data_IF_854810410678
#
_entry.id   IF_854810410678
#
_cell.length_a   1.000
_cell.length_b   1.000
_cell.length_c   1.000
_cell.angle_alpha   90.00
_cell.angle_beta   90.00
_cell.angle_gamma   90.00
#
_symmetry.space_group_name_H-M   'P 1'
#
loop_
_entity.id
_entity.type
_entity.pdbx_description
1 polymer ?
#
# COMPACT_ATOMS: atom_id res chain seq x y z
N UNK A 1 8.06 10.20 -48.90
CA UNK A 1 7.88 9.10 -48.06
C UNK A 1 9.14 8.96 -46.52
N UNK A 2 10.33 10.14 -46.52
CA UNK A 2 10.69 10.31 -45.65
C UNK A 2 10.23 10.96 -44.45
N UNK A 3 9.43 12.01 -44.61
CA UNK A 3 8.83 12.87 -43.43
C UNK A 3 7.43 11.92 -42.79
N UNK A 4 6.64 11.32 -43.49
CA UNK A 4 6.08 9.89 -43.29
C UNK A 4 6.76 8.99 -42.23
N UNK A 5 8.32 8.89 -42.52
CA UNK A 5 8.96 7.92 -41.31
C UNK A 5 9.28 8.51 -40.30
N UNK A 6 9.42 9.97 -40.62
CA UNK A 6 9.92 10.77 -39.11
C UNK A 6 8.65 11.01 -38.45
N UNK A 7 7.41 11.29 -39.27
CA UNK A 7 6.17 10.96 -38.33
C UNK A 7 6.03 10.03 -37.23
N UNK A 8 5.61 8.97 -38.52
CA UNK A 8 5.47 7.90 -37.30
C UNK A 8 6.37 7.35 -36.24
N UNK A 9 7.74 7.34 -36.48
CA UNK A 9 8.71 7.21 -35.33
C UNK A 9 8.70 7.92 -34.40
N UNK A 10 8.44 9.54 -34.82
CA UNK A 10 7.98 10.38 -33.20
C UNK A 10 7.07 9.72 -32.73
N UNK A 11 5.60 9.41 -33.33
CA UNK A 11 4.01 8.82 -33.14
C UNK A 11 4.41 7.95 -31.77
N UNK A 12 5.62 6.80 -32.61
CA UNK A 12 5.64 5.54 -31.80
C UNK A 12 6.36 5.83 -30.60
N UNK A 13 7.57 6.87 -30.69
CA UNK A 13 8.10 7.13 -29.29
C UNK A 13 7.49 7.78 -28.10
N UNK A 14 6.37 8.63 -28.78
CA UNK A 14 5.61 9.33 -27.94
C UNK A 14 4.40 8.28 -27.23
N UNK A 15 3.64 7.55 -27.85
CA UNK A 15 3.28 6.67 -27.12
C UNK A 15 3.98 5.25 -26.65
N UNK A 16 5.24 5.22 -26.65
CA UNK A 16 6.03 4.22 -25.67
C UNK A 16 6.37 5.13 -24.41
N UNK A 17 6.31 6.45 -24.35
CA UNK A 17 6.96 6.98 -23.25
C UNK A 17 5.75 7.36 -22.33
N UNK A 18 4.78 7.59 -22.84
CA UNK A 18 3.00 7.70 -22.20
C UNK A 18 3.02 6.34 -22.32
N UNK A 19 2.57 4.82 -22.39
CA UNK A 19 2.41 3.79 -21.81
C UNK A 19 3.19 3.32 -20.95
N UNK A 20 4.42 4.38 -20.49
CA UNK A 20 5.31 3.15 -19.85
C UNK A 20 5.36 3.52 -17.91
N UNK A 21 4.23 4.36 -17.93
CA UNK A 21 4.35 4.40 -16.72
C UNK A 21 2.95 3.90 -15.79
N UNK A 22 2.55 3.09 -16.43
CA UNK A 22 1.45 1.94 -16.17
C UNK A 22 1.71 1.68 -14.62
N UNK A 23 3.03 0.85 -14.46
CA UNK A 23 3.07 -0.21 -13.47
C UNK A 23 2.83 1.24 -11.80
N UNK A 24 3.62 2.10 -11.99
CA UNK A 24 4.04 3.38 -11.16
C UNK A 24 2.47 3.96 -10.93
N UNK A 25 1.61 3.71 -12.03
CA UNK A 25 0.09 4.36 -11.44
C UNK A 25 -0.44 3.03 -10.71
N UNK A 26 -0.35 2.13 -11.07
CA UNK A 26 -1.06 0.76 -10.74
C UNK A 26 0.08 0.52 -8.81
N UNK A 27 0.88 0.57 -8.85
CA UNK A 27 1.51 0.86 -7.61
C UNK A 27 0.92 1.20 -6.68
N UNK A 28 0.45 3.08 -7.05
CA UNK A 28 -0.27 4.02 -6.05
C UNK A 28 -1.48 3.72 -6.13
N UNK A 29 -1.91 2.62 -6.74
CA UNK A 29 -3.69 2.32 -7.10
C UNK A 29 -3.78 1.29 -5.85
N UNK A 30 -4.62 0.57 -6.06
CA UNK A 30 -5.10 -0.51 -4.96
C UNK A 30 -5.99 0.23 -3.62
N UNK A 31 -6.12 -1.08 -2.90
CA UNK A 31 -6.98 -1.18 -1.45
C UNK A 31 -6.41 -1.16 -0.49
N UNK A 32 -7.31 -0.26 0.56
CA UNK A 32 -5.81 -0.02 1.61
C UNK A 32 -5.99 -1.47 2.84
N UNK A 33 -5.21 -2.31 2.54
CA UNK A 33 -5.64 -3.32 3.66
C UNK A 33 -5.96 -3.45 5.26
N UNK A 34 -6.50 -4.52 5.60
CA UNK A 34 -7.52 -3.75 6.85
C UNK A 34 -6.23 -3.88 8.10
N UNK A 35 -6.51 -3.45 9.36
CA UNK A 35 -5.53 -3.30 10.24
C UNK A 35 -5.62 -4.28 10.91
N UNK A 36 -5.58 -5.71 11.17
CA UNK A 36 -6.08 -6.78 11.77
C UNK A 36 -5.68 -6.78 13.73
N UNK A 37 -4.67 -5.94 13.43
CA UNK A 37 -4.47 -5.54 15.31
C UNK A 37 -5.52 -5.26 15.99
N UNK A 38 -6.28 -4.19 15.04
CA UNK A 38 -7.11 -3.32 15.55
C UNK A 38 -9.20 -4.50 15.69
N UNK A 39 -8.93 -5.64 14.90
CA UNK A 39 -10.26 -6.57 14.66
C UNK A 39 -9.37 -7.96 15.67
N UNK A 40 -9.46 -7.33 17.19
CA UNK A 40 -10.01 -8.55 18.30
C UNK A 40 -11.24 -8.81 18.97
N UNK A 41 -11.08 -10.22 19.42
CA UNK A 41 -12.14 -10.45 20.10
C UNK A 41 -12.64 -9.24 21.58
N UNK A 42 -13.76 -8.76 21.36
CA UNK A 42 -14.59 -8.07 21.84
C UNK A 42 -14.41 -6.22 21.79
N UNK A 43 -14.44 -6.48 19.97
CA UNK A 43 -13.99 -5.36 19.57
C UNK A 43 -15.58 -4.90 19.06
N UNK A 44 -15.84 -3.50 19.05
CA UNK A 44 -17.09 -3.22 18.53
C UNK A 44 -17.45 -3.29 17.28
N UNK A 45 -18.56 -3.69 16.52
CA UNK A 45 -19.24 -3.65 15.03
C UNK A 45 -18.59 -2.72 14.89
N UNK A 46 -18.63 -0.88 15.13
CA UNK A 46 -18.19 -0.07 14.50
C UNK A 46 -16.73 -0.70 14.02
N UNK A 47 -15.74 -0.70 14.92
CA UNK A 47 -14.71 -0.67 14.41
C UNK A 47 -13.82 -1.48 13.55
N UNK A 48 -14.36 -2.45 13.86
CA UNK A 48 -14.47 -3.88 12.80
C UNK A 48 -14.97 -3.31 11.01
N UNK A 49 -16.12 -2.63 11.05
CA UNK A 49 -16.59 -2.22 9.84
C UNK A 49 -15.82 -0.92 9.47
N UNK A 50 -15.22 -0.01 10.37
CA UNK A 50 -14.17 0.89 9.64
C UNK A 50 -13.38 0.37 9.58
N UNK A 51 -12.46 -0.72 9.55
CA UNK A 51 -11.82 -1.33 8.66
C UNK A 51 -11.91 -2.21 7.55
N UNK A 52 -12.76 -3.25 7.48
CA UNK A 52 -13.56 -4.33 6.91
C UNK A 52 -13.86 -3.61 6.09
N UNK A 53 -14.93 -2.36 5.82
CA UNK A 53 -15.89 -1.90 5.40
C UNK A 53 -17.45 -2.38 6.12
N UNK A 54 -18.56 -2.54 4.89
CA UNK A 54 -19.84 -2.97 5.27
C UNK A 54 -20.08 -4.64 4.88
N UNK A 55 -20.31 -5.42 5.54
CA UNK A 55 -20.29 -6.94 5.15
C UNK A 55 -20.97 -7.42 4.50
N UNK A 56 -20.52 -8.53 3.41
CA UNK A 56 -20.53 -8.82 2.42
C UNK A 56 -22.20 -9.60 1.84
N UNK A 57 -22.05 -10.48 3.47
CA UNK A 57 -23.02 -11.53 3.52
C UNK A 57 -23.48 -11.51 5.33
N UNK A 58 -24.70 -11.53 5.69
CA UNK A 58 -24.83 -11.54 7.61
C UNK A 58 -26.31 -12.83 7.58
N UNK A 59 -26.16 -13.41 8.32
CA UNK A 59 -26.40 -14.74 8.63
C UNK A 59 -26.98 -14.50 10.21
N UNK A 60 -28.01 -14.56 10.65
CA UNK A 60 -28.70 -15.17 11.89
C UNK A 60 -28.25 -16.28 12.50
N UNK A 61 -27.76 -16.44 13.18
CA UNK A 61 -27.69 -18.00 14.06
C UNK A 61 -28.76 -18.40 14.83
N UNK A 62 -28.25 -17.87 16.34
CA UNK A 62 -29.46 -18.58 17.49
C UNK A 62 -29.01 -17.40 18.33
N UNK A 63 -30.09 -17.06 19.05
CA UNK A 63 -30.33 -16.31 20.42
C UNK A 63 -29.20 -15.29 20.51
N UNK A 64 -29.62 -14.41 18.83
CA UNK A 64 -29.42 -12.99 18.69
C UNK A 64 -27.70 -12.56 18.29
N UNK A 65 -27.51 -13.60 18.12
CA UNK A 65 -25.72 -14.05 17.64
C UNK A 65 -25.81 -13.75 16.10
N UNK A 66 -25.40 -12.98 15.52
CA UNK A 66 -25.22 -12.50 14.28
C UNK A 66 -23.48 -12.88 13.66
N UNK A 67 -23.73 -13.43 12.41
CA UNK A 67 -22.20 -14.22 11.39
C UNK A 67 -22.83 -12.95 11.09
N UNK A 68 -21.53 -12.37 10.05
CA UNK A 68 -21.09 -11.67 9.55
C UNK A 68 -19.87 -11.84 8.71
N UNK A 69 -20.03 -12.11 7.18
CA UNK A 69 -18.82 -12.37 6.26
C UNK A 69 -18.07 -10.92 5.59
N UNK A 70 -16.95 -10.72 5.90
CA UNK A 70 -15.98 -9.84 5.03
C UNK A 70 -15.46 -10.39 4.22
N UNK A 71 -15.26 -9.58 2.80
CA UNK A 71 -14.15 -9.89 1.34
C UNK A 71 -13.23 -8.34 1.91
N UNK A 72 -12.12 -8.54 1.71
CA UNK A 72 -11.05 -7.79 1.37
C UNK A 72 -9.93 -8.18 0.45
N UNK A 73 -9.16 -7.36 -0.09
CA UNK A 73 -8.41 -7.05 -1.14
C UNK A 73 -6.77 -7.26 -0.24
N UNK A 74 -6.18 -8.43 -0.09
CA UNK A 74 -4.87 -8.09 0.26
C UNK A 74 -3.96 -8.68 -0.74
N UNK A 75 -2.14 -7.74 -0.21
CA UNK A 75 -1.57 -7.99 -1.26
C UNK A 75 -1.23 -6.85 -2.38
N UNK A 76 -2.42 -6.06 -2.31
CA UNK A 76 -2.90 -4.97 -3.37
C UNK A 76 -2.85 -3.51 -3.01
N UNK A 77 -2.24 -3.36 -1.92
CA UNK A 77 -1.52 -2.27 -1.14
C UNK A 77 -1.19 -1.11 -1.59
N UNK A 78 -1.80 0.16 -2.46
CA UNK A 78 -0.95 0.87 -2.06
C UNK A 78 0.87 1.54 -1.88
N UNK A 79 1.69 1.25 -2.56
CA UNK A 79 3.21 1.51 -2.05
C UNK A 79 4.03 2.32 -2.54
N UNK A 80 4.11 3.71 -1.94
CA UNK A 80 5.10 4.87 -2.65
C UNK A 80 6.29 4.25 -3.08
N UNK A 81 6.52 3.24 -2.24
CA UNK A 81 8.06 2.24 -2.06
C UNK A 81 8.09 2.10 -3.68
N UNK A 82 6.94 0.98 -3.83
CA UNK A 82 7.20 0.12 -4.93
C UNK A 82 7.16 1.47 -6.44
N UNK A 83 5.99 2.40 -6.29
CA UNK A 83 6.36 3.40 -7.34
C UNK A 83 7.40 3.86 -7.61
N UNK A 84 8.08 4.26 -6.49
CA UNK A 84 9.45 4.73 -6.57
C UNK A 84 10.95 4.10 -7.29
N UNK A 85 10.59 2.61 -7.05
CA UNK A 85 11.61 1.46 -7.39
C UNK A 85 10.85 1.66 -8.80
N UNK A 86 9.81 1.62 -9.47
CA UNK A 86 9.27 1.54 -10.59
C UNK A 86 9.51 3.00 -11.69
N UNK A 87 9.78 3.79 -11.11
CA UNK A 87 10.00 5.01 -11.40
C UNK A 87 11.50 5.04 -11.74
N UNK A 88 12.46 5.00 -10.81
CA UNK A 88 13.37 4.39 -11.16
C UNK A 88 14.26 3.66 -12.04
N UNK A 89 13.36 2.37 -12.51
CA UNK A 89 14.09 1.33 -13.24
C UNK A 89 13.28 2.34 -14.55
N UNK A 90 12.25 2.61 -14.55
CA UNK A 90 11.99 3.17 -15.68
C UNK A 90 12.93 4.72 -16.34
N UNK A 91 13.77 5.32 -15.97
CA UNK A 91 14.57 5.80 -16.17
C UNK A 91 15.68 5.10 -17.14
N UNK A 92 15.85 3.86 -16.81
CA UNK A 92 16.86 3.37 -17.16
C UNK A 92 16.14 2.27 -19.01
N UNK A 93 16.81 2.12 -19.27
CA UNK A 93 16.58 1.50 -20.76
C UNK A 93 15.86 -0.22 -20.90
N UNK A 94 16.41 -0.93 -19.58
CA UNK A 94 16.02 -1.80 -19.16
C UNK A 94 14.72 -2.06 -18.33
N UNK A 95 14.20 -0.80 -17.44
CA UNK A 95 12.86 -0.71 -17.11
C UNK A 95 11.85 0.28 -18.22
N UNK A 96 12.41 0.32 -19.63
CA UNK A 96 11.57 1.22 -20.15
C UNK A 96 11.06 -0.53 -21.37
N UNK A 97 12.19 -1.28 -21.47
CA UNK A 97 11.51 -2.45 -22.16
C UNK A 97 10.54 -3.30 -21.70
N UNK A 98 11.38 -3.40 -19.71
CA UNK A 98 10.71 -4.33 -18.57
C UNK A 98 8.95 -4.04 -18.52
N UNK A 99 8.76 -2.54 -18.73
CA UNK A 99 7.21 -2.13 -18.22
C UNK A 99 6.13 -2.91 -18.57
N UNK A 100 5.97 -3.75 -19.79
CA UNK A 100 5.10 -4.89 -19.67
C UNK A 100 5.25 -5.66 -18.86
N UNK A 101 6.42 -6.20 -17.92
CA UNK A 101 6.42 -7.67 -17.18
C UNK A 101 5.77 -6.64 -15.86
N UNK A 102 6.68 -5.23 -15.48
CA UNK A 102 6.35 -5.00 -14.12
C UNK A 102 4.50 -4.40 -14.11
N UNK A 103 4.06 -3.84 -14.98
CA UNK A 103 2.69 -3.85 -15.48
C UNK A 103 2.00 -5.12 -15.22
N UNK A 104 2.46 -6.12 -15.98
CA UNK A 104 1.23 -7.57 -15.19
C UNK A 104 1.48 -7.76 -13.95
N UNK A 105 2.77 -7.85 -13.36
CA UNK A 105 2.90 -8.25 -11.84
C UNK A 105 2.15 -7.36 -11.04
N UNK A 106 1.79 -6.08 -11.30
CA UNK A 106 0.76 -5.20 -10.63
C UNK A 106 0.03 -5.22 -10.71
N UNK A 107 -0.82 -5.85 -12.44
CA UNK A 107 -2.08 -5.91 -12.09
C UNK A 107 -2.35 -7.72 -11.73
N UNK A 108 -1.47 -8.52 -11.88
CA UNK A 108 -1.93 -9.86 -11.24
C UNK A 108 -1.58 -9.82 -9.18
N UNK A 109 -0.96 -8.60 -8.85
CA UNK A 109 -0.70 -8.29 -8.20
C UNK A 109 -2.51 -8.19 -6.74
N UNK A 110 -1.94 -9.32 -5.61
CA UNK A 110 -3.47 -8.88 -5.19
C UNK A 110 -3.98 -10.34 -4.86
N UNK A 111 -4.61 -10.31 -3.95
CA UNK A 111 -5.66 -11.74 -3.88
C UNK A 111 -6.86 -11.62 -3.03
N UNK A 112 -7.83 -11.82 -3.29
CA UNK A 112 -9.21 -11.52 -2.02
C UNK A 112 -9.51 -12.98 -1.34
N UNK A 113 -9.61 -12.32 -0.41
CA UNK A 113 -9.41 -12.94 1.29
C UNK A 113 -10.63 -12.83 1.57
N UNK A 114 -11.16 -13.56 2.89
CA UNK A 114 -12.73 -13.75 3.27
C UNK A 114 -12.59 -14.25 5.08
N UNK A 115 -13.60 -13.21 5.97
CA UNK A 115 -12.57 -13.39 7.21
C UNK A 115 -14.74 -13.31 7.62
N UNK A 116 -14.78 -14.60 8.45
CA UNK A 116 -16.16 -14.44 9.26
C UNK A 116 -16.07 -14.14 10.55
N UNK A 117 -16.92 -13.32 10.77
CA UNK A 117 -16.41 -12.65 12.13
C UNK A 117 -18.67 -12.90 12.84
N UNK A 118 -18.50 -13.42 14.17
CA UNK A 118 -19.25 -14.05 14.91
C UNK A 118 -19.14 -12.91 15.43
N UNK A 119 -20.69 -12.10 15.80
CA UNK A 119 -21.27 -10.82 16.92
C UNK A 119 -22.02 -11.45 18.12
N UNK A 120 -21.67 -11.38 19.16
CA UNK A 120 -22.70 -11.65 19.93
C UNK A 120 -24.00 -10.43 19.98
N UNK A 121 -24.69 -10.74 21.49
CA UNK A 121 -25.86 -10.05 21.26
C UNK A 121 -25.62 -8.41 22.18
N UNK A 122 -24.66 -8.25 22.33
CA UNK A 122 -24.17 -6.60 22.78
C UNK A 122 -23.03 -6.12 21.42
N UNK A 123 -23.28 -6.67 19.82
CA UNK A 123 -22.81 -6.44 19.15
C UNK A 123 -21.57 -6.14 19.03
N UNK A 124 -20.73 -7.15 19.73
CA UNK A 124 -19.29 -7.18 19.56
C UNK A 124 -18.68 -8.41 19.34
N UNK A 125 -17.59 -8.56 18.93
CA UNK A 125 -17.08 -9.80 18.26
C UNK A 125 -16.74 -10.64 19.60
N UNK A 126 -17.28 -11.54 19.00
CA UNK A 126 -17.24 -13.53 19.82
C UNK A 126 -16.10 -13.74 19.58
N UNK A 127 -15.87 -14.13 17.70
CA UNK A 127 -15.14 -15.30 17.41
C UNK A 127 -14.75 -14.43 16.05
N UNK A 128 -13.69 -15.30 15.68
CA UNK A 128 -13.13 -14.33 13.99
C UNK A 128 -12.78 -15.87 13.46
N UNK A 129 -13.44 -15.80 12.45
CA UNK A 129 -13.03 -17.35 11.25
C UNK A 129 -12.32 -16.92 9.99
N UNK A 130 -11.70 -18.19 9.62
CA UNK A 130 -10.57 -17.60 8.15
C UNK A 130 -9.81 -17.49 8.01
N UNK A 131 -8.92 -16.06 7.53
CA UNK A 131 -8.07 -15.59 6.87
C UNK A 131 -7.00 -14.79 8.16
N UNK A 132 -6.32 -15.05 8.75
CA UNK A 132 -5.43 -15.05 9.77
C UNK A 132 -4.19 -14.85 9.22
N UNK A 133 -3.63 -12.99 8.63
CA UNK A 133 -2.19 -12.83 8.08
C UNK A 133 -1.08 -13.59 9.09
N UNK A 134 0.13 -13.44 8.16
CA UNK A 134 1.35 -14.75 9.00
C UNK A 134 1.81 -13.58 9.93
N UNK A 135 2.43 -13.52 11.09
CA UNK A 135 3.04 -12.51 11.66
C UNK A 135 4.47 -11.97 10.95
N UNK A 136 4.46 -10.64 11.12
CA UNK A 136 5.35 -10.03 10.20
C UNK A 136 6.47 -10.97 10.72
N UNK A 137 7.31 -11.11 9.75
CA UNK A 137 9.04 -11.61 10.15
C UNK A 137 9.86 -10.39 10.88
N UNK A 138 10.93 -11.28 11.77
CA UNK A 138 11.71 -10.66 12.34
C UNK A 138 12.98 -9.12 11.71
N UNK A 139 12.75 -10.05 10.02
CA UNK A 139 13.55 -8.82 9.49
C UNK A 139 12.68 -7.86 9.31
N UNK A 140 11.54 -7.60 8.77
CA UNK A 140 10.93 -6.78 8.74
C UNK A 140 10.70 -5.71 9.66
N UNK A 141 10.45 -6.13 11.09
CA UNK A 141 10.20 -5.44 12.19
C UNK A 141 11.73 -4.50 12.44
N UNK A 142 12.51 -5.48 12.25
CA UNK A 142 13.91 -4.66 12.51
C UNK A 142 14.29 -3.96 11.57
N UNK A 143 14.05 -3.76 10.21
CA UNK A 143 13.67 -2.68 9.09
C UNK A 143 12.97 -1.58 9.00
N UNK A 144 11.69 -1.40 9.72
CA UNK A 144 10.90 -0.92 10.50
C UNK A 144 11.49 0.12 11.36
N UNK A 145 11.64 -0.54 12.04
CA UNK A 145 12.34 0.63 13.15
C UNK A 145 13.31 0.96 13.29
N UNK A 146 14.41 0.44 12.02
CA UNK A 146 15.71 1.12 11.47
C UNK A 146 15.39 2.13 10.71
N UNK A 147 14.64 2.18 9.72
CA UNK A 147 13.84 3.36 8.94
C UNK A 147 13.23 4.47 10.09
N UNK A 148 12.79 4.07 11.03
CA UNK A 148 11.92 5.43 12.42
C UNK A 148 13.07 6.16 12.66
N UNK A 149 13.92 5.27 12.88
CA UNK A 149 15.56 5.85 13.69
C UNK A 149 16.38 6.37 12.69
N UNK A 150 16.07 6.09 11.33
CA UNK A 150 16.84 7.02 10.58
C UNK A 150 15.95 8.37 10.11
N UNK A 151 14.39 8.23 9.95
CA UNK A 151 13.76 9.71 9.95
C UNK A 151 14.28 10.61 11.26
N UNK A 152 13.85 10.27 12.51
CA UNK A 152 13.90 10.49 13.37
C UNK A 152 14.98 11.43 13.42
N UNK A 153 16.72 10.63 13.86
CA UNK A 153 17.69 11.56 13.14
C UNK A 153 17.89 12.69 12.28
N UNK A 154 17.17 12.38 11.36
CA UNK A 154 16.72 13.16 10.36
C UNK A 154 15.84 15.02 10.17
N UNK A 155 14.85 14.43 11.04
CA UNK A 155 14.19 15.70 11.52
C UNK A 155 14.86 16.49 12.35
N UNK A 156 15.61 15.64 13.74
CA UNK A 156 16.46 16.54 14.80
C UNK A 156 16.96 17.41 14.36
N UNK A 157 18.69 16.70 13.41
CA UNK A 157 19.36 16.94 12.42
C UNK A 157 18.82 18.78 11.66
N UNK A 158 17.24 18.62 11.33
CA UNK A 158 16.95 19.64 10.48
C UNK A 158 16.54 20.75 11.49
N UNK A 159 15.96 20.26 12.82
CA UNK A 159 15.39 21.54 13.82
C UNK A 159 16.53 22.12 14.46
N UNK A 160 17.58 21.75 14.42
CA UNK A 160 18.84 22.86 15.16
C UNK A 160 19.19 23.89 14.18
N UNK A 161 19.08 24.93 15.38
CA UNK A 161 18.91 26.28 14.27
C UNK A 161 20.35 26.02 14.05
N UNK A 162 20.84 27.03 12.35
CA UNK A 162 22.19 27.30 12.27
C UNK A 162 22.38 28.80 13.41
N UNK A 163 23.41 28.28 14.11
CA UNK A 163 23.84 29.46 14.98
C UNK A 163 24.66 30.19 13.53
N UNK A 164 24.17 31.55 14.29
CA UNK A 164 24.65 32.43 13.29
C UNK A 164 26.28 32.68 13.75
N UNK A 165 26.99 32.62 13.03
CA UNK A 165 28.93 32.27 12.75
C UNK A 165 29.15 34.16 12.93
N UNK A 166 29.52 34.23 13.88
CA UNK A 166 30.05 35.97 14.18
C UNK A 166 30.03 36.86 13.38
N UNK A 167 29.94 38.09 13.36
CA UNK A 167 30.25 39.30 12.97
C UNK A 167 31.89 39.15 12.77
N UNK A 168 33.02 39.58 11.66
CA UNK A 168 34.19 39.90 12.07
C UNK A 168 34.35 41.55 12.90
N UNK A 169 35.59 41.61 13.61
CA UNK A 169 35.83 42.63 14.55
C UNK A 169 36.20 43.54 13.40
N UNK A 170 35.21 45.09 13.01
CA UNK A 170 35.92 45.95 12.70
C UNK A 170 37.16 46.39 13.17
N UNK A 171 38.54 46.70 12.42
CA UNK A 171 39.83 47.38 12.64
C UNK A 171 39.98 47.94 11.21
#
# INVERSE_FOLDING_TARGET
>A
MMTFRILTTMCGLYAAIVLSGCSIGMALSGNKQPNFDLISVGAPRNQVEAEFGHPSAMNELTAGIQEATYKYEMGNSPNTGRAWMYGYAWLTIIGILGEPIYSLIELNMGHDEETRIVYGPDNRVLEIHGYTPPPVSKVVIESESSQEKFIERRQKSQSTPVEQSGSPPAQ
#
